data_IF_334584823044
#
_entry.id   IF_334584823044
#
_cell.length_a   1.000
_cell.length_b   1.000
_cell.length_c   1.000
_cell.angle_alpha   90.00
_cell.angle_beta   90.00
_cell.angle_gamma   90.00
#
_symmetry.space_group_name_H-M   'P 1'
#
loop_
_entity.id
_entity.type
_entity.pdbx_description
1 polymer ?
#
# COMPACT_ATOMS: atom_id res chain seq x y z
N UNK A 1 -9.66 0.79 -15.39
CA UNK A 1 -11.15 0.07 -14.87
C UNK A 1 -11.73 -0.55 -15.88
N UNK A 2 -11.03 -1.00 -17.10
CA UNK A 2 -10.98 -2.00 -18.03
C UNK A 2 -11.44 -3.70 -17.61
N UNK A 3 -10.61 -3.94 -16.29
CA UNK A 3 -10.23 -5.35 -15.68
C UNK A 3 -11.62 -5.81 -15.07
N UNK A 4 -12.24 -5.07 -14.18
CA UNK A 4 -13.17 -5.19 -13.27
C UNK A 4 -12.83 -5.78 -12.13
N UNK A 5 -11.71 -4.81 -11.69
CA UNK A 5 -11.33 -5.39 -10.31
C UNK A 5 -12.28 -4.98 -9.27
N UNK A 6 -13.11 -5.51 -8.39
CA UNK A 6 -13.66 -5.43 -7.64
C UNK A 6 -12.62 -4.70 -6.05
N UNK A 7 -12.82 -3.49 -6.13
CA UNK A 7 -12.13 -2.82 -4.93
C UNK A 7 -13.15 -3.40 -3.54
N UNK A 8 -12.53 -3.44 -2.19
CA UNK A 8 -13.07 -3.54 -1.05
C UNK A 8 -13.14 -2.74 -0.44
N UNK A 9 -11.51 -2.25 -0.22
CA UNK A 9 -11.25 -1.01 0.78
C UNK A 9 -10.00 -0.24 0.16
N UNK A 10 -9.90 0.75 0.54
CA UNK A 10 -8.54 1.76 0.74
C UNK A 10 -8.29 2.31 1.53
N UNK A 11 -6.94 1.83 1.99
CA UNK A 11 -6.18 2.71 2.87
C UNK A 11 -5.38 3.56 2.41
N UNK A 12 -4.85 4.66 3.06
CA UNK A 12 -3.87 5.45 3.18
C UNK A 12 -3.23 5.96 4.16
N UNK A 13 -1.99 6.42 3.77
CA UNK A 13 -0.99 6.88 5.07
C UNK A 13 -2.02 8.07 5.11
N UNK A 14 -1.65 8.76 6.27
CA UNK A 14 -2.19 10.02 6.88
C UNK A 14 -1.37 11.62 6.41
N UNK A 15 -0.71 11.76 4.65
CA UNK A 15 -0.24 12.80 4.77
C UNK A 15 -0.88 13.06 3.15
N UNK A 16 -0.94 14.57 3.29
CA UNK A 16 -2.13 15.18 2.47
C UNK A 16 -2.24 14.66 0.97
N UNK A 17 -0.84 14.10 0.43
CA UNK A 17 -0.71 13.99 -1.14
C UNK A 17 -1.15 12.09 -1.08
N UNK A 18 -1.23 11.34 -0.08
CA UNK A 18 -1.52 9.97 -0.13
C UNK A 18 -3.34 10.07 -0.03
N UNK A 19 -4.01 11.14 0.78
CA UNK A 19 -5.69 10.67 1.18
C UNK A 19 -5.73 11.27 -0.46
N UNK A 20 -4.91 12.46 -0.54
CA UNK A 20 -5.75 13.38 -1.67
C UNK A 20 -5.69 12.13 -3.24
N UNK A 21 -4.76 11.69 -3.58
CA UNK A 21 -4.47 10.45 -4.04
C UNK A 21 -5.66 9.61 -4.26
N UNK A 22 -5.98 8.84 -3.21
CA UNK A 22 -6.70 7.72 -2.72
C UNK A 22 -7.72 8.38 -2.83
N UNK A 23 -8.87 9.56 -2.75
CA UNK A 23 -9.65 10.44 -2.72
C UNK A 23 -9.79 10.30 -3.60
N UNK A 24 -8.95 10.98 -4.60
CA UNK A 24 -9.40 11.62 -6.01
C UNK A 24 -9.67 9.77 -7.35
N UNK A 25 -8.83 8.78 -6.74
CA UNK A 25 -8.83 7.65 -7.73
C UNK A 25 -10.39 6.64 -6.87
N UNK A 26 -10.56 6.57 -5.85
CA UNK A 26 -11.22 5.95 -5.50
C UNK A 26 -12.66 6.11 -4.34
N UNK A 27 -13.06 7.81 -4.61
CA UNK A 27 -13.79 8.52 -3.74
C UNK A 27 -13.65 8.57 -2.22
N UNK A 28 -14.84 8.81 -1.21
CA UNK A 28 -14.61 9.38 -0.18
C UNK A 28 -14.64 8.05 1.06
N UNK A 29 -14.14 6.81 1.02
CA UNK A 29 -14.32 5.82 1.39
C UNK A 29 -12.99 5.16 1.80
N UNK A 30 -12.33 6.32 1.86
CA UNK A 30 -11.00 6.16 2.13
C UNK A 30 -10.23 5.98 3.59
N UNK A 31 -9.83 5.16 4.06
CA UNK A 31 -9.23 4.93 5.69
C UNK A 31 -7.71 5.47 5.63
N UNK A 32 -7.61 6.30 6.84
CA UNK A 32 -6.02 6.20 7.58
C UNK A 32 -5.58 5.52 8.42
N UNK A 33 -4.51 4.83 7.83
CA UNK A 33 -3.73 4.03 8.73
C UNK A 33 -2.01 4.99 8.78
N UNK A 34 -2.09 4.73 10.55
CA UNK A 34 -0.70 5.48 10.79
C UNK A 34 0.39 4.56 10.11
N UNK A 35 0.11 3.42 10.40
CA UNK A 35 1.55 2.51 9.87
C UNK A 35 1.91 2.55 8.52
N UNK A 36 0.96 3.22 7.94
CA UNK A 36 1.65 3.20 6.15
C UNK A 36 2.15 4.86 5.83
N UNK A 37 2.04 5.95 7.13
CA UNK A 37 2.76 7.43 7.09
C UNK A 37 4.63 6.72 6.56
N UNK A 38 5.15 7.78 5.75
CA UNK A 38 6.70 7.79 5.79
C UNK A 38 7.54 7.92 6.80
N UNK A 39 8.58 6.74 6.76
CA UNK A 39 9.52 6.14 7.92
C UNK A 39 10.75 6.88 7.34
N UNK A 40 10.43 7.61 6.23
CA UNK A 40 12.03 7.76 5.75
C UNK A 40 12.83 8.64 6.53
N UNK A 41 12.96 9.51 7.14
CA UNK A 41 13.54 10.30 8.39
C UNK A 41 13.80 9.66 9.42
N UNK A 42 13.08 8.80 10.19
CA UNK A 42 12.99 7.53 11.15
C UNK A 42 14.82 6.62 11.12
N UNK A 43 15.19 5.89 12.61
CA UNK A 43 15.86 5.13 12.47
C UNK A 43 15.24 4.23 11.55
N UNK A 44 16.74 2.90 11.47
CA UNK A 44 16.54 1.88 10.19
C UNK A 44 15.28 0.72 11.37
N UNK A 45 15.81 0.41 12.71
CA UNK A 45 14.81 -0.30 13.65
C UNK A 45 13.53 0.39 13.63
N UNK A 46 13.18 1.65 13.60
CA UNK A 46 12.10 2.27 13.48
C UNK A 46 11.34 1.39 12.42
N UNK A 47 11.70 1.85 11.49
CA UNK A 47 11.05 1.83 9.72
C UNK A 47 10.91 -0.08 9.11
N UNK A 48 11.90 -0.46 10.29
CA UNK A 48 11.76 -1.97 10.02
C UNK A 48 10.72 -2.44 10.94
N UNK A 49 10.05 -2.30 12.40
CA UNK A 49 8.78 -2.30 12.74
C UNK A 49 8.05 -2.02 12.08
N UNK A 50 7.34 -0.81 11.74
CA UNK A 50 6.68 -0.01 11.11
C UNK A 50 6.17 -1.18 9.69
N UNK A 51 7.27 -1.72 8.92
CA UNK A 51 6.98 -2.37 7.82
C UNK A 51 6.48 -4.15 7.81
N UNK A 52 6.98 -4.35 9.45
CA UNK A 52 6.47 -5.75 9.98
C UNK A 52 4.67 -5.48 10.23
N UNK A 53 4.31 -4.00 10.95
CA UNK A 53 2.90 -3.73 11.33
C UNK A 53 2.55 -3.57 10.06
N UNK A 54 2.79 -2.83 8.76
CA UNK A 54 1.82 -2.73 7.63
C UNK A 54 2.06 -4.48 6.98
N UNK A 55 2.98 -4.78 6.52
CA UNK A 55 2.73 -6.17 6.63
C UNK A 55 1.53 -7.34 7.20
N UNK A 56 1.80 -6.85 8.24
CA UNK A 56 0.55 -8.12 9.13
C UNK A 56 -0.94 -7.54 8.94
N UNK A 57 -1.12 -5.91 8.95
CA UNK A 57 -2.14 -5.92 8.29
C UNK A 57 -2.77 -6.51 6.72
N UNK A 58 -1.67 -5.78 6.06
CA UNK A 58 -2.07 -6.41 4.68
C UNK A 58 -2.30 -7.61 4.35
N UNK A 59 -1.82 -8.89 5.20
CA UNK A 59 -1.85 -10.36 4.87
C UNK A 59 -2.86 -10.85 5.61
N UNK A 60 -3.81 -9.82 6.38
CA UNK A 60 -4.64 -10.35 7.21
C UNK A 60 -6.01 -10.11 6.30
N UNK A 61 -5.69 -9.16 5.46
CA UNK A 61 -6.77 -8.71 4.25
C UNK A 61 -7.93 -10.33 4.07
N UNK A 62 -9.15 -10.12 4.34
CA UNK A 62 -10.04 -11.28 3.56
C UNK A 62 -11.34 -10.66 3.23
N UNK A 63 -11.47 -9.46 3.06
CA UNK A 63 -12.72 -8.75 2.53
C UNK A 63 -12.57 -9.15 0.79
N UNK A 64 -13.74 -8.15 0.61
CA UNK A 64 -14.56 -8.62 -0.88
C UNK A 64 -13.46 -8.26 -1.85
N UNK A 65 -12.82 -8.51 -2.88
CA UNK A 65 -12.14 -8.02 -3.77
C UNK A 65 -10.26 -7.13 -3.00
N UNK A 66 -9.79 -6.59 -3.64
CA UNK A 66 -8.60 -6.13 -3.67
C UNK A 66 -8.83 -4.78 -2.30
N UNK A 67 -7.53 -5.10 -1.76
CA UNK A 67 -7.46 -4.17 -0.74
C UNK A 67 -6.34 -2.91 -1.78
N UNK A 68 -6.80 -1.73 -1.77
CA UNK A 68 -6.00 -0.86 -2.41
C UNK A 68 -5.20 0.24 -1.33
N UNK A 69 -4.67 0.22 -1.26
CA UNK A 69 -3.04 1.03 -0.40
C UNK A 69 -2.00 2.38 -0.86
N UNK A 70 -2.33 2.88 -0.83
CA UNK A 70 -1.75 4.16 -1.03
C UNK A 70 -0.93 5.12 -0.13
N UNK A 71 0.41 5.11 -0.10
CA UNK A 71 1.24 5.13 0.62
C UNK A 71 2.54 5.92 -0.09
N UNK A 72 4.12 5.63 0.11
CA UNK A 72 4.90 6.13 -0.06
C UNK A 72 6.32 5.04 -0.49
N UNK A 73 7.00 5.92 -1.31
CA UNK A 73 8.32 4.81 -1.99
C UNK A 73 8.88 4.06 -0.82
N UNK A 74 9.00 4.54 0.16
CA UNK A 74 9.63 3.60 1.30
C UNK A 74 9.21 2.46 1.87
N UNK A 75 7.80 2.83 1.95
CA UNK A 75 6.93 1.44 2.31
C UNK A 75 6.68 0.22 1.16
N UNK A 76 6.60 1.01 -0.06
CA UNK A 76 6.55 0.42 -1.17
C UNK A 76 7.54 -0.74 -1.34
N UNK A 77 8.78 -0.36 -0.89
CA UNK A 77 10.52 -0.99 -1.10
C UNK A 77 10.45 -1.47 -0.25
N UNK A 78 10.16 -1.20 0.79
CA UNK A 78 10.30 -2.30 2.17
C UNK A 78 9.66 -3.01 1.82
N UNK A 79 8.32 -3.09 1.73
CA UNK A 79 7.48 -4.01 1.58
C UNK A 79 7.27 -5.25 0.10
N UNK A 80 7.78 -5.09 -0.82
CA UNK A 80 8.26 -5.40 -2.11
C UNK A 80 9.57 -5.47 -2.92
N UNK A 81 10.23 -5.12 -1.97
CA UNK A 81 11.70 -5.06 -2.64
C UNK A 81 12.04 -4.29 -3.99
N UNK A 82 10.80 -3.49 -4.48
CA UNK A 82 10.86 -2.53 -5.64
C UNK A 82 10.34 -1.01 -5.27
N UNK A 83 11.24 -0.31 -6.02
CA UNK A 83 10.38 0.90 -6.05
C UNK A 83 9.33 1.23 -7.22
N UNK A 84 8.66 2.14 -6.69
CA UNK A 84 7.50 2.60 -7.80
C UNK A 84 7.78 3.96 -8.25
N UNK A 85 7.70 4.44 -9.62
CA UNK A 85 7.56 5.88 -9.97
C UNK A 85 6.52 6.56 -9.37
N UNK A 86 6.48 7.83 -9.81
CA UNK A 86 5.00 8.92 -9.29
C UNK A 86 4.10 7.87 -10.23
N UNK A 87 2.71 8.37 -9.17
CA UNK A 87 1.93 7.33 -9.73
C UNK A 87 1.63 6.08 -10.29
N UNK A 88 2.94 5.44 -10.12
CA UNK A 88 2.66 4.03 -10.50
C UNK A 88 2.48 3.12 -9.37
N UNK A 89 1.63 1.53 -9.60
CA UNK A 89 0.83 1.06 -8.84
C UNK A 89 1.56 -0.28 -9.00
N UNK A 90 1.45 -1.01 -7.92
CA UNK A 90 2.23 -2.54 -8.03
C UNK A 90 0.69 -3.43 -7.58
N UNK A 91 0.37 -4.17 -8.34
CA UNK A 91 -0.04 -5.50 -8.01
C UNK A 91 0.16 -6.68 -6.88
N UNK A 92 0.52 -7.26 -5.90
CA UNK A 92 1.22 -7.72 -5.32
C UNK A 92 0.49 -8.81 -4.68
N UNK A 93 0.80 -10.10 -4.54
CA UNK A 93 0.25 -11.48 -3.63
C UNK A 93 0.78 -11.77 -2.59
N UNK A 94 0.18 -11.95 -1.09
CA UNK A 94 1.25 -12.06 -0.02
C UNK A 94 1.41 -14.25 -0.18
N UNK A 95 2.38 -14.24 -0.14
CA UNK A 95 2.69 -15.50 0.32
C UNK A 95 2.51 -16.41 1.40
N UNK A 96 2.84 -17.49 1.93
CA UNK A 96 2.95 -18.24 2.70
C UNK A 96 3.81 -17.48 4.28
N UNK A 97 4.64 -17.10 3.87
CA UNK A 97 5.66 -16.55 4.74
C UNK A 97 5.29 -15.29 5.24
N UNK A 98 4.50 -14.62 4.66
CA UNK A 98 4.03 -13.17 4.88
C UNK A 98 4.79 -12.17 3.83
N UNK A 99 5.54 -12.82 2.90
CA UNK A 99 6.39 -11.82 2.01
C UNK A 99 5.16 -11.57 1.01
N UNK A 100 5.63 -10.67 -0.44
CA UNK A 100 4.41 -9.94 -1.37
C UNK A 100 5.42 -10.06 -2.58
N UNK A 101 4.86 -11.75 -3.48
CA UNK A 101 5.33 -11.37 -4.96
C UNK A 101 4.55 -10.42 -5.58
N UNK A 102 5.37 -9.83 -6.38
CA UNK A 102 4.72 -8.70 -7.26
C UNK A 102 4.34 -9.16 -8.90
N UNK A 103 3.08 -9.10 -8.84
CA UNK A 103 2.53 -10.13 -10.15
C UNK A 103 2.39 -8.96 -11.69
N UNK A 104 2.51 -7.63 -11.31
CA UNK A 104 2.36 -6.84 -12.31
C UNK A 104 2.81 -5.59 -11.63
N UNK A 105 3.05 -4.52 -12.69
CA UNK A 105 3.11 -2.36 -12.43
C UNK A 105 2.12 -2.19 -13.20
N UNK A 106 1.08 -0.93 -12.65
CA UNK A 106 0.25 -0.40 -13.38
C UNK A 106 0.62 0.86 -13.40
N UNK A 107 0.92 0.98 -14.80
CA UNK A 107 1.82 2.56 -14.97
C UNK A 107 0.22 3.90 -14.90
N UNK A 108 0.95 5.09 -14.67
CA UNK A 108 -0.13 5.99 -14.94
C UNK A 108 -0.81 6.34 -16.55
#
# INVERSE_FOLDING_TARGET
RSRRVQVGAVLSSQWCRTRDTARLAFGEQVRDELALNSFFSQASDAGAAQTAQVRALLVRWRGPGVLVVVTHQVNIQALTGQAAASAEGLVVRPAADGSFQVLATIKP
#
